data_IF_798717568712
#
_entry.id   IF_798717568712
#
_cell.length_a   1.000
_cell.length_b   1.000
_cell.length_c   1.000
_cell.angle_alpha   90.00
_cell.angle_beta   90.00
_cell.angle_gamma   90.00
#
_symmetry.space_group_name_H-M   'P 1'
#
loop_
_entity.id
_entity.type
_entity.pdbx_description
1 polymer ?
#
# COMPACT_ATOMS: atom_id res chain seq x y z
N UNK A 1 20.02 -1.78 -42.03
CA UNK A 1 18.62 -2.41 -42.04
C UNK A 1 18.54 -3.50 -41.32
N UNK A 2 18.93 -5.38 -41.61
CA UNK A 2 18.57 -5.70 -40.57
C UNK A 2 18.98 -5.82 -39.08
N UNK A 3 20.40 -4.92 -38.87
CA UNK A 3 20.60 -4.45 -37.30
C UNK A 3 19.85 -3.84 -36.74
N UNK A 4 19.12 -2.91 -36.89
CA UNK A 4 18.14 -2.55 -36.67
C UNK A 4 16.76 -2.87 -36.16
N UNK A 5 16.65 -3.82 -37.46
CA UNK A 5 15.29 -4.97 -36.75
C UNK A 5 15.29 -5.54 -36.10
N UNK A 6 16.75 -6.26 -36.02
CA UNK A 6 17.11 -7.12 -34.85
C UNK A 6 17.26 -6.29 -33.33
N UNK A 7 17.74 -5.56 -33.18
CA UNK A 7 17.62 -4.67 -32.27
C UNK A 7 16.55 -4.15 -31.64
N UNK A 8 15.34 -3.92 -32.53
CA UNK A 8 13.94 -3.74 -32.02
C UNK A 8 13.47 -4.95 -31.53
N UNK A 9 13.43 -6.05 -32.30
CA UNK A 9 12.84 -7.37 -31.86
C UNK A 9 13.37 -7.51 -30.33
N UNK A 10 14.50 -7.70 -30.13
CA UNK A 10 15.41 -8.08 -29.02
C UNK A 10 14.50 -6.61 -27.83
N UNK A 11 14.48 -5.38 -27.90
CA UNK A 11 14.23 -4.49 -27.22
C UNK A 11 12.40 -4.95 -26.94
N UNK A 12 11.90 -5.44 -27.84
CA UNK A 12 10.32 -6.16 -27.73
C UNK A 12 10.23 -7.03 -26.43
N UNK A 13 11.55 -8.57 -26.78
CA UNK A 13 11.18 -9.58 -26.14
C UNK A 13 11.90 -8.90 -24.70
N UNK A 14 12.63 -8.38 -24.37
CA UNK A 14 13.28 -7.60 -23.03
C UNK A 14 12.15 -6.88 -22.19
N UNK A 15 11.59 -6.32 -22.91
CA UNK A 15 9.92 -5.46 -22.58
C UNK A 15 9.09 -6.49 -22.51
N UNK A 16 8.93 -7.19 -23.23
CA UNK A 16 7.47 -8.16 -22.77
C UNK A 16 8.07 -8.88 -21.92
N UNK A 17 9.16 -9.17 -21.71
CA UNK A 17 10.17 -10.29 -20.38
C UNK A 17 9.59 -9.34 -19.23
N UNK A 18 9.88 -8.27 -19.01
CA UNK A 18 9.98 -7.11 -17.42
C UNK A 18 8.60 -6.87 -16.97
N UNK A 19 7.79 -6.87 -18.63
CA UNK A 19 6.30 -6.50 -17.96
C UNK A 19 5.41 -7.76 -17.89
N UNK A 20 5.10 -8.83 -18.05
CA UNK A 20 4.95 -10.26 -17.77
C UNK A 20 5.48 -10.24 -16.43
N UNK A 21 6.84 -10.56 -15.98
CA UNK A 21 7.44 -10.34 -14.46
C UNK A 21 6.88 -9.86 -13.91
N UNK A 22 5.86 -8.34 -13.93
CA UNK A 22 5.59 -7.33 -13.35
C UNK A 22 4.14 -7.73 -12.98
N UNK A 23 3.74 -7.85 -13.89
CA UNK A 23 2.15 -8.81 -13.85
C UNK A 23 1.93 -9.86 -13.29
N UNK A 24 2.88 -10.67 -13.35
CA UNK A 24 3.43 -11.81 -12.50
C UNK A 24 3.25 -11.81 -11.02
N UNK A 25 4.09 -10.84 -9.95
CA UNK A 25 4.70 -10.60 -9.10
C UNK A 25 3.74 -9.62 -8.44
N UNK A 26 2.83 -8.70 -8.98
CA UNK A 26 2.66 -7.49 -8.42
C UNK A 26 1.19 -7.21 -8.28
N UNK A 27 0.39 -6.83 -7.08
CA UNK A 27 -0.84 -6.13 -7.31
C UNK A 27 -0.87 -4.90 -7.08
N UNK A 28 -1.71 -4.26 -8.28
CA UNK A 28 -1.84 -2.65 -8.53
C UNK A 28 -2.71 -1.91 -8.15
N UNK A 29 -2.17 -0.89 -7.27
CA UNK A 29 -3.05 0.02 -6.77
C UNK A 29 -4.07 1.01 -7.85
N UNK A 30 -4.03 1.04 -8.89
CA UNK A 30 -4.46 1.75 -9.98
C UNK A 30 -4.70 0.74 -11.53
N UNK A 31 -5.22 1.29 -11.90
CA UNK A 31 -6.01 0.45 -13.20
C UNK A 31 -4.57 -0.08 -13.73
N UNK A 32 -4.68 -1.58 -14.14
CA UNK A 32 -3.60 -1.94 -14.78
C UNK A 32 -2.88 -1.83 -15.94
N UNK A 33 -3.92 -1.17 -16.99
CA UNK A 33 -3.42 -0.51 -18.25
C UNK A 33 -2.18 0.96 -18.02
N UNK A 34 -2.65 1.69 -17.04
CA UNK A 34 -1.99 3.01 -17.25
C UNK A 34 -0.47 2.61 -16.36
N UNK A 35 -0.50 1.47 -15.52
CA UNK A 35 0.74 1.29 -15.17
C UNK A 35 1.68 0.64 -16.03
N UNK A 36 1.16 -0.31 -17.24
CA UNK A 36 1.63 -0.88 -18.14
C UNK A 36 2.36 0.02 -19.11
N UNK A 37 1.39 1.24 -19.14
CA UNK A 37 1.64 2.09 -20.08
C UNK A 37 2.63 2.90 -19.27
N UNK A 38 2.91 3.55 -18.80
CA UNK A 38 3.86 3.85 -17.71
C UNK A 38 5.19 3.38 -17.77
N UNK A 39 5.26 1.66 -17.12
CA UNK A 39 6.28 0.96 -17.39
C UNK A 39 6.89 0.82 -18.52
N UNK A 40 6.31 0.60 -19.71
CA UNK A 40 6.81 0.62 -20.83
C UNK A 40 6.90 1.38 -21.61
N UNK A 41 6.53 2.52 -21.42
CA UNK A 41 7.40 3.90 -21.92
C UNK A 41 8.59 4.54 -21.81
N UNK A 42 8.91 3.98 -20.10
CA UNK A 42 10.10 4.00 -19.38
C UNK A 42 11.02 3.39 -20.19
N UNK A 43 11.09 1.88 -19.79
CA UNK A 43 11.65 0.91 -20.68
C UNK A 43 11.79 0.76 -21.65
N UNK A 44 11.11 1.26 -22.87
CA UNK A 44 11.16 1.97 -24.28
C UNK A 44 12.24 2.80 -24.19
N UNK A 45 12.02 4.25 -23.20
CA UNK A 45 13.05 4.78 -23.45
C UNK A 45 14.39 4.01 -23.30
N UNK A 46 14.14 3.71 -21.81
CA UNK A 46 16.17 3.69 -21.41
C UNK A 46 16.46 2.29 -22.67
N UNK A 47 15.55 1.45 -23.28
CA UNK A 47 16.50 0.86 -24.32
C UNK A 47 16.51 1.52 -25.79
N UNK A 48 16.22 2.49 -25.79
CA UNK A 48 16.81 3.31 -26.97
C UNK A 48 17.69 4.49 -26.42
N UNK A 49 17.80 4.62 -25.33
CA UNK A 49 18.86 5.71 -25.02
C UNK A 49 20.36 4.03 -24.77
N UNK A 50 20.37 3.25 -24.38
CA UNK A 50 21.18 2.13 -24.36
C UNK A 50 21.78 1.98 -25.76
N UNK A 51 20.83 1.76 -26.31
CA UNK A 51 21.20 1.78 -28.62
C UNK A 51 21.62 2.46 -28.35
N UNK A 52 21.44 3.77 -28.61
CA UNK A 52 22.09 4.99 -29.15
C UNK A 52 23.61 5.35 -28.74
N UNK A 53 23.53 5.19 -27.55
CA UNK A 53 24.60 5.46 -26.65
C UNK A 53 26.12 4.01 -26.88
N UNK A 54 25.20 2.83 -27.29
CA UNK A 54 26.26 2.03 -27.95
C UNK A 54 26.36 2.39 -29.15
N UNK A 55 25.66 3.07 -30.18
CA UNK A 55 26.36 3.34 -31.51
C UNK A 55 27.47 4.47 -31.65
N UNK A 56 27.58 5.67 -30.40
CA UNK A 56 28.40 6.91 -30.19
C UNK A 56 29.22 6.52 -29.34
N UNK A 57 29.86 5.19 -28.77
CA UNK A 57 30.35 5.01 -27.56
C UNK A 57 32.23 5.32 -28.01
N UNK A 58 32.71 5.26 -29.55
CA UNK A 58 33.67 5.73 -29.83
C UNK A 58 33.77 7.48 -30.76
N UNK A 59 32.87 7.87 -30.17
CA UNK A 59 32.79 9.55 -30.36
C UNK A 59 32.39 10.52 -28.80
N UNK A 60 33.57 10.93 -29.00
CA UNK A 60 33.71 11.94 -27.42
C UNK A 60 33.08 13.11 -27.35
N UNK A 61 32.62 13.65 -28.48
CA UNK A 61 31.88 15.12 -28.38
C UNK A 61 30.05 14.59 -28.12
N UNK A 62 29.88 13.79 -28.37
CA UNK A 62 28.56 13.04 -27.92
C UNK A 62 27.81 13.69 -26.86
N UNK A 63 26.53 14.18 -27.30
CA UNK A 63 25.48 14.90 -26.07
C UNK A 63 25.57 13.83 -24.80
N UNK A 64 25.54 12.57 -24.94
CA UNK A 64 25.42 11.63 -23.89
C UNK A 64 26.37 11.23 -22.71
N UNK A 65 27.72 11.74 -23.74
CA UNK A 65 28.87 11.78 -22.84
C UNK A 65 29.04 12.85 -21.99
N UNK A 66 28.24 13.70 -22.28
CA UNK A 66 27.99 15.10 -21.05
C UNK A 66 27.94 14.64 -19.90
N UNK A 67 28.63 15.11 -19.19
CA UNK A 67 28.84 15.32 -17.05
C UNK A 67 27.18 15.41 -16.80
N UNK A 68 26.46 16.06 -17.22
CA UNK A 68 25.19 16.38 -16.67
C UNK A 68 24.56 15.15 -17.42
N UNK A 69 24.10 14.72 -18.41
CA UNK A 69 23.66 13.36 -19.17
C UNK A 69 23.68 12.61 -18.23
N UNK A 70 24.86 12.44 -17.82
CA UNK A 70 24.97 10.89 -17.31
C UNK A 70 24.66 10.68 -15.81
N UNK A 71 24.60 12.07 -15.08
CA UNK A 71 23.81 12.56 -13.94
C UNK A 71 22.32 11.82 -13.68
N UNK A 72 21.91 12.52 -14.75
CA UNK A 72 20.53 12.74 -15.09
C UNK A 72 19.65 11.30 -15.49
N UNK A 73 20.61 10.47 -16.25
CA UNK A 73 20.71 9.13 -17.10
C UNK A 73 20.26 8.19 -15.42
N UNK A 74 21.27 8.21 -14.69
CA UNK A 74 21.61 7.59 -13.54
C UNK A 74 20.66 7.66 -12.42
N UNK A 75 20.06 9.29 -12.49
CA UNK A 75 18.85 9.46 -11.35
C UNK A 75 17.60 9.44 -11.82
N UNK A 76 17.82 9.17 -13.09
CA UNK A 76 16.14 8.50 -14.04
C UNK A 76 16.12 6.81 -14.00
N UNK A 77 17.26 6.55 -14.42
CA UNK A 77 17.36 4.79 -14.50
C UNK A 77 17.08 4.23 -12.77
N UNK A 78 17.49 4.07 -12.10
CA UNK A 78 17.52 4.11 -10.65
C UNK A 78 16.52 4.97 -9.87
N UNK A 79 15.89 6.25 -9.84
CA UNK A 79 15.02 6.86 -9.58
C UNK A 79 13.77 6.52 -10.05
N UNK A 80 13.18 6.07 -11.37
CA UNK A 80 12.20 5.55 -11.98
C UNK A 80 11.36 4.46 -11.57
N UNK A 81 12.20 3.25 -11.13
CA UNK A 81 11.90 2.10 -10.54
C UNK A 81 11.32 2.23 -9.01
N UNK A 82 11.61 3.31 -8.31
CA UNK A 82 11.33 3.75 -6.96
C UNK A 82 9.86 4.38 -7.27
N UNK A 83 9.86 5.59 -8.09
CA UNK A 83 9.03 6.06 -8.46
C UNK A 83 7.58 5.29 -8.75
N UNK A 84 7.57 4.44 -9.81
CA UNK A 84 6.92 3.68 -10.38
C UNK A 84 6.26 2.53 -9.56
N UNK A 85 6.78 1.87 -8.90
CA UNK A 85 6.18 0.48 -7.59
C UNK A 85 5.73 1.64 -6.16
N UNK A 86 6.25 2.62 -5.86
CA UNK A 86 5.45 4.01 -5.36
C UNK A 86 4.34 4.54 -5.43
N UNK A 87 3.59 4.80 -6.88
CA UNK A 87 2.56 4.91 -7.17
C UNK A 87 1.86 4.19 -8.10
N UNK A 88 2.24 2.55 -8.37
CA UNK A 88 1.29 1.94 -9.01
C UNK A 88 1.70 0.51 -8.59
N UNK A 89 2.28 0.26 -7.51
CA UNK A 89 2.05 -0.99 -6.92
C UNK A 89 1.64 -1.31 -5.64
N UNK A 90 1.24 -1.70 -5.58
CA UNK A 90 0.52 -2.06 -3.73
C UNK A 90 1.44 -2.51 -2.83
N UNK A 91 1.54 -2.30 -1.78
CA UNK A 91 2.83 -2.31 -0.54
C UNK A 91 3.98 -0.91 -0.65
N UNK A 92 5.22 -1.50 0.23
CA UNK A 92 6.62 -1.28 0.02
C UNK A 92 6.91 -0.82 -1.16
N UNK A 93 7.44 0.58 -1.77
CA UNK A 93 8.18 0.46 -2.71
C UNK A 93 9.75 -0.21 -2.47
N UNK A 94 10.09 -0.20 -1.68
CA UNK A 94 11.59 -0.63 -1.10
C UNK A 94 11.46 -2.26 -1.48
N UNK A 95 10.38 -2.91 -0.67
CA UNK A 95 10.10 -4.36 -0.89
C UNK A 95 9.66 -4.57 -2.14
N UNK A 96 9.17 -3.94 -3.35
CA UNK A 96 8.61 -4.35 -4.10
C UNK A 96 9.62 -3.98 -5.52
N UNK A 97 10.61 -2.95 -5.70
CA UNK A 97 12.19 -2.75 -6.08
C UNK A 97 12.98 -4.08 -6.01
N UNK A 98 13.41 -4.09 -4.47
CA UNK A 98 14.07 -5.53 -4.23
C UNK A 98 13.40 -6.90 -4.79
N UNK A 99 12.32 -7.11 -4.60
CA UNK A 99 11.59 -7.94 -5.12
C UNK A 99 11.96 -8.10 -6.73
N UNK A 100 11.52 -7.47 -7.53
CA UNK A 100 11.62 -7.31 -8.79
C UNK A 100 13.03 -7.18 -9.32
N UNK A 101 14.34 -7.24 -8.99
CA UNK A 101 15.63 -6.83 -8.72
C UNK A 101 15.94 -8.55 -8.49
N UNK A 102 15.64 -9.19 -7.09
CA UNK A 102 16.17 -10.38 -6.84
C UNK A 102 15.11 -11.63 -8.49
N UNK A 103 14.38 -11.54 -8.66
CA UNK A 103 13.56 -12.31 -9.79
C UNK A 103 13.86 -12.05 -10.96
N UNK A 104 14.41 -10.75 -11.21
CA UNK A 104 15.19 -10.02 -12.80
C UNK A 104 17.00 -11.09 -12.44
N UNK A 105 17.27 -10.95 -11.52
CA UNK A 105 18.91 -11.28 -11.16
C UNK A 105 18.35 -13.01 -11.25
N UNK A 106 17.89 -13.32 -10.48
CA UNK A 106 17.37 -14.77 -10.78
C UNK A 106 17.12 -15.29 -12.10
N UNK A 107 16.75 -14.66 -13.19
CA UNK A 107 16.58 -15.14 -14.34
C UNK A 107 17.64 -14.64 -15.14
N UNK A 108 18.75 -13.98 -14.81
CA UNK A 108 20.46 -14.01 -15.59
C UNK A 108 21.11 -15.07 -15.68
N UNK A 109 21.01 -16.12 -14.78
CA UNK A 109 22.07 -17.31 -14.73
C UNK A 109 21.10 -18.13 -15.96
N UNK A 110 19.81 -18.15 -16.11
CA UNK A 110 19.41 -18.55 -17.48
C UNK A 110 19.50 -17.76 -18.84
N UNK A 111 19.55 -16.54 -18.55
CA UNK A 111 20.13 -15.81 -19.82
C UNK A 111 21.63 -15.71 -20.09
N UNK A 112 22.36 -15.80 -19.13
CA UNK A 112 23.46 -16.03 -19.46
C UNK A 112 24.43 -17.79 -20.10
N UNK A 113 23.45 -18.21 -19.33
CA UNK A 113 23.24 -19.75 -19.55
C UNK A 113 23.00 -20.21 -21.26
N UNK A 114 22.06 -19.44 -21.80
CA UNK A 114 21.38 -19.07 -23.02
C UNK A 114 22.27 -18.42 -23.79
N UNK A 115 23.22 -17.40 -23.45
CA UNK A 115 24.30 -16.75 -24.18
C UNK A 115 25.38 -17.51 -24.60
N UNK A 116 25.59 -18.46 -23.51
CA UNK A 116 26.78 -19.50 -23.57
C UNK A 116 26.40 -20.52 -24.69
N UNK A 117 25.43 -21.01 -24.55
CA UNK A 117 24.57 -22.18 -25.44
C UNK A 117 24.84 -21.64 -26.98
N UNK A 118 24.26 -20.21 -27.13
CA UNK A 118 24.79 -19.36 -28.42
C UNK A 118 25.96 -19.20 -28.76
N UNK A 119 26.34 -18.81 -28.23
CA UNK A 119 28.32 -18.97 -28.35
C UNK A 119 28.81 -20.46 -28.94
N UNK A 120 28.66 -21.64 -27.57
CA UNK A 120 29.16 -22.46 -27.97
C UNK A 120 28.55 -23.42 -29.31
N UNK A 121 27.43 -22.94 -29.63
CA UNK A 121 26.92 -24.03 -30.93
C UNK A 121 26.48 -23.47 -31.69
N UNK A 122 27.30 -22.02 -32.50
CA UNK A 122 27.22 -21.00 -33.54
C UNK A 122 25.74 -20.62 -33.96
N UNK A 123 25.05 -20.66 -33.31
CA UNK A 123 23.69 -20.13 -33.77
C UNK A 123 23.04 -18.91 -34.22
N UNK A 124 24.23 -18.31 -34.51
CA UNK A 124 24.08 -17.44 -35.49
C UNK A 124 25.42 -15.89 -34.98
N UNK A 125 25.02 -14.78 -35.54
CA UNK A 125 26.19 -13.83 -35.38
C UNK A 125 26.42 -12.91 -33.69
N UNK A 126 26.75 -11.91 -32.98
CA UNK A 126 26.85 -11.44 -32.59
C UNK A 126 25.89 -10.24 -33.07
N UNK A 127 25.46 -9.14 -31.91
CA UNK A 127 23.94 -8.50 -31.99
C UNK A 127 24.56 -6.85 -33.26
N UNK A 128 26.16 -6.81 -33.38
CA UNK A 128 26.20 -6.01 -34.18
C UNK A 128 26.28 -6.68 -36.01
N UNK A 129 26.39 -8.13 -36.03
CA UNK A 129 26.39 -8.85 -36.99
C UNK A 129 25.82 -9.28 -37.80
N UNK A 130 24.22 -9.20 -37.54
CA UNK A 130 22.85 -9.82 -38.22
C UNK A 130 23.14 -9.18 -39.11
N UNK A 131 23.13 -10.27 -40.63
CA UNK A 131 23.18 -9.78 -42.02
C UNK A 131 21.77 -10.49 -42.41
N UNK A 132 21.57 -11.33 -41.94
CA UNK A 132 20.10 -12.49 -42.55
C UNK A 132 18.80 -12.67 -41.68
N UNK A 133 18.11 -12.86 -42.63
CA UNK A 133 16.88 -13.64 -42.00
C UNK A 133 16.83 -14.84 -40.56
N UNK A 134 18.19 -15.52 -40.99
CA UNK A 134 18.38 -17.01 -41.01
C UNK A 134 19.20 -16.77 -38.76
N UNK A 135 19.66 -15.17 -38.77
CA UNK A 135 20.15 -14.90 -37.69
C UNK A 135 18.60 -14.24 -36.14
N UNK A 136 17.72 -14.93 -37.24
CA UNK A 136 16.69 -14.33 -36.07
C UNK A 136 16.44 -15.71 -35.11
N UNK A 137 16.80 -16.94 -35.62
CA UNK A 137 16.58 -17.59 -35.00
C UNK A 137 17.05 -17.87 -33.12
N UNK A 138 18.24 -17.34 -32.69
CA UNK A 138 18.95 -17.11 -31.31
C UNK A 138 17.72 -15.91 -30.79
N UNK A 139 16.79 -15.62 -31.26
CA UNK A 139 16.11 -14.29 -30.81
C UNK A 139 14.77 -15.09 -30.42
N UNK A 140 14.16 -16.18 -31.29
CA UNK A 140 13.69 -17.10 -30.72
C UNK A 140 13.44 -17.72 -29.26
N UNK A 141 15.09 -18.40 -29.23
CA UNK A 141 15.51 -19.19 -28.18
C UNK A 141 15.63 -18.17 -27.20
N UNK A 142 15.80 -17.12 -26.86
CA UNK A 142 15.70 -16.12 -25.92
C UNK A 142 14.75 -15.57 -25.47
N UNK A 143 13.53 -15.81 -26.38
CA UNK A 143 12.10 -15.67 -25.66
C UNK A 143 11.52 -16.54 -25.45
N UNK A 144 11.92 -17.88 -25.65
CA UNK A 144 11.45 -19.37 -25.29
C UNK A 144 12.02 -19.61 -23.65
N UNK A 145 13.45 -18.92 -23.35
CA UNK A 145 14.09 -18.95 -22.17
C UNK A 145 13.73 -18.01 -21.42
N UNK A 146 13.17 -17.37 -21.93
CA UNK A 146 12.49 -15.52 -21.12
C UNK A 146 11.06 -16.75 -20.36
N UNK A 147 10.11 -17.21 -21.58
CA UNK A 147 9.10 -17.93 -20.76
C UNK A 147 9.34 -18.99 -20.13
N UNK A 148 10.68 -19.76 -20.00
CA UNK A 148 10.56 -20.59 -19.23
C UNK A 148 11.30 -19.71 -17.67
N UNK A 149 11.83 -19.17 -17.54
CA UNK A 149 12.30 -18.19 -16.51
C UNK A 149 10.92 -17.33 -15.56
N UNK A 150 9.84 -16.75 -16.91
CA UNK A 150 8.63 -16.38 -16.43
C UNK A 150 8.15 -17.31 -15.81
N UNK A 151 7.76 -18.81 -16.14
CA UNK A 151 7.35 -20.19 -15.77
C UNK A 151 7.99 -20.45 -13.88
N UNK A 152 9.11 -20.26 -13.89
CA UNK A 152 9.80 -20.57 -13.04
C UNK A 152 9.41 -19.19 -11.75
N UNK A 153 9.55 -17.90 -12.33
CA UNK A 153 9.48 -16.93 -11.15
C UNK A 153 7.53 -17.51 -10.89
N UNK A 154 7.08 -17.44 -11.67
CA UNK A 154 5.43 -18.06 -11.07
C UNK A 154 5.24 -19.05 -10.25
N UNK A 155 6.26 -20.23 -10.32
CA UNK A 155 6.00 -20.73 -9.06
C UNK A 155 7.24 -20.76 -7.57
N UNK A 156 8.01 -20.19 -8.13
CA UNK A 156 8.85 -19.65 -7.31
C UNK A 156 8.01 -18.41 -6.41
N UNK A 157 7.16 -17.66 -6.82
CA UNK A 157 6.01 -17.00 -6.22
C UNK A 157 5.27 -17.85 -5.17
N UNK A 158 4.29 -18.46 -6.18
CA UNK A 158 3.46 -19.28 -5.01
C UNK A 158 4.01 -20.10 -3.88
N UNK A 159 5.14 -20.53 -4.27
CA UNK A 159 5.81 -21.35 -3.16
C UNK A 159 6.67 -20.23 -1.57
N UNK A 160 6.93 -19.22 -2.51
CA UNK A 160 8.16 -18.65 -1.46
C UNK A 160 7.61 -17.46 -1.17
N UNK A 161 6.27 -17.00 -1.80
CA UNK A 161 5.92 -15.60 -1.55
C UNK A 161 5.40 -15.30 0.11
N UNK A 162 4.90 -16.42 0.64
CA UNK A 162 5.12 -15.84 2.13
C UNK A 162 6.09 -16.14 3.43
N UNK A 163 7.76 -16.75 2.66
CA UNK A 163 8.73 -16.16 3.36
C UNK A 163 9.04 -15.04 2.96
N UNK A 164 8.72 -14.83 1.82
CA UNK A 164 9.66 -13.25 1.20
C UNK A 164 8.57 -12.31 1.67
N UNK A 165 7.68 -12.35 2.34
CA UNK A 165 6.75 -11.30 2.91
C UNK A 165 6.99 -10.87 4.28
N UNK A 166 7.79 -12.07 4.91
CA UNK A 166 8.76 -11.96 6.25
C UNK A 166 9.86 -11.24 6.51
N UNK A 167 10.44 -11.00 5.22
CA UNK A 167 11.66 -10.12 5.23
C UNK A 167 10.96 -8.96 5.31
N UNK A 168 11.66 -7.72 6.41
CA UNK A 168 11.88 -6.96 6.36
C UNK A 168 11.70 -5.53 5.04
N UNK A 169 11.10 -4.77 5.01
CA UNK A 169 11.64 -3.77 3.78
C UNK A 169 12.57 -2.86 3.69
N UNK A 170 13.15 -3.12 4.96
CA UNK A 170 14.67 -2.72 4.73
C UNK A 170 15.92 -3.25 4.16
N UNK A 171 15.80 -4.32 4.28
CA UNK A 171 16.64 -5.99 3.79
C UNK A 171 16.57 -5.57 1.86
N UNK A 172 15.04 -5.60 1.88
CA UNK A 172 15.07 -5.23 0.45
C UNK A 172 15.48 -3.93 -0.06
N UNK A 173 15.67 -2.63 0.43
CA UNK A 173 16.10 -1.75 0.20
C UNK A 173 17.67 -1.54 0.43
N UNK A 174 18.08 -2.53 1.30
CA UNK A 174 19.43 -2.96 1.14
C UNK A 174 20.11 -2.88 -0.29
N UNK A 175 18.95 -4.56 -0.52
CA UNK A 175 19.39 -5.47 -1.62
C UNK A 175 19.39 -4.42 -3.03
N UNK A 176 18.54 -3.25 -2.92
CA UNK A 176 18.26 -2.30 -4.28
C UNK A 176 19.42 -1.49 -4.06
N UNK A 177 20.03 -1.13 -3.15
CA UNK A 177 21.51 -0.73 -3.04
C UNK A 177 22.43 -0.68 -3.03
N UNK A 178 22.86 -2.27 -2.93
CA UNK A 178 23.72 -2.58 -3.19
C UNK A 178 24.17 -3.35 -4.64
N UNK A 179 22.92 -3.06 -5.54
CA UNK A 179 22.79 -3.45 -6.91
C UNK A 179 23.32 -1.96 -7.66
N UNK A 180 23.00 -0.87 -6.92
CA UNK A 180 23.39 0.50 -7.72
C UNK A 180 24.93 0.70 -7.19
N UNK A 181 25.58 -0.26 -6.05
CA UNK A 181 26.68 0.28 -5.47
C UNK A 181 27.40 -1.32 -6.39
N UNK A 182 27.03 -2.24 -6.96
CA UNK A 182 27.57 -3.04 -7.96
C UNK A 182 27.84 -2.34 -9.24
N UNK A 183 26.83 -1.66 -9.99
CA UNK A 183 27.00 -0.77 -10.57
C UNK A 183 27.91 -0.01 -10.82
N UNK A 184 28.14 0.60 -10.00
CA UNK A 184 29.14 1.80 -9.21
C UNK A 184 30.49 0.77 -9.35
N UNK A 185 30.69 -0.13 -9.00
CA UNK A 185 31.72 -0.68 -9.29
C UNK A 185 32.42 -1.43 -10.33
N UNK A 186 31.07 -1.57 -11.29
CA UNK A 186 31.40 -2.36 -12.58
C UNK A 186 31.54 -1.06 -13.84
N UNK A 187 30.74 -0.22 -13.48
CA UNK A 187 31.08 0.98 -14.75
C UNK A 187 32.48 2.15 -14.56
N UNK A 188 33.00 1.73 -12.75
CA UNK A 188 33.96 2.40 -13.08
C UNK A 188 35.21 1.39 -13.64
N UNK A 189 35.44 -0.09 -13.24
CA UNK A 189 36.16 -0.86 -13.51
C UNK A 189 36.45 -0.89 -15.28
N UNK A 190 34.64 -0.40 -15.94
CA UNK A 190 34.99 -0.43 -17.30
C UNK A 190 35.60 1.38 -17.84
N UNK A 191 35.69 1.63 -16.95
CA UNK A 191 36.55 3.24 -17.29
C UNK A 191 37.85 3.02 -16.87
N UNK A 192 38.00 2.59 -15.81
CA UNK A 192 39.52 2.20 -15.75
C UNK A 192 40.33 1.17 -16.62
N UNK A 193 39.74 0.78 -17.42
CA UNK A 193 39.99 -0.34 -18.95
C UNK A 193 40.16 0.67 -19.79
N UNK A 194 39.01 1.67 -20.02
CA UNK A 194 39.18 2.22 -21.05
C UNK A 194 40.33 3.48 -21.38
N UNK A 195 40.80 3.81 -19.74
CA UNK A 195 41.84 4.45 -19.34
C UNK A 195 43.32 4.01 -19.93
N UNK A 196 43.08 2.73 -19.58
CA UNK A 196 44.19 2.15 -20.15
C UNK A 196 44.55 1.59 -21.48
N UNK A 197 43.88 2.01 -22.49
CA UNK A 197 43.62 1.53 -23.75
C UNK A 197 43.60 2.68 -24.41
N UNK A 198 43.46 4.36 -23.86
CA UNK A 198 42.88 5.77 -24.82
C UNK A 198 43.60 7.14 -24.54
N UNK A 199 44.35 7.26 -23.63
CA UNK A 199 45.13 8.14 -23.01
C UNK A 199 43.84 9.13 -21.90
N UNK A 200 44.40 9.82 -21.49
CA UNK A 200 44.07 10.46 -19.99
C UNK A 200 43.32 11.48 -19.48
N UNK A 201 42.98 12.57 -20.60
CA UNK A 201 41.89 13.45 -19.97
C UNK A 201 40.43 13.16 -20.07
N UNK A 202 39.96 12.93 -21.12
CA UNK A 202 38.58 12.98 -21.16
C UNK A 202 37.47 11.70 -20.28
N UNK A 203 38.35 10.77 -20.36
CA UNK A 203 37.92 8.81 -19.58
C UNK A 203 37.64 9.57 -18.20
N UNK A 204 39.11 10.13 -17.41
CA UNK A 204 38.32 10.70 -16.16
C UNK A 204 37.55 11.49 -15.89
N UNK A 205 37.24 12.73 -16.43
CA UNK A 205 36.08 13.39 -16.56
C UNK A 205 34.59 12.35 -16.22
N UNK A 206 34.50 11.28 -17.31
CA UNK A 206 33.38 10.50 -17.19
C UNK A 206 32.74 10.15 -16.42
N UNK A 207 34.21 9.16 -16.08
CA UNK A 207 34.46 8.38 -14.84
C UNK A 207 34.05 9.24 -13.50
N UNK A 208 34.43 9.82 -13.34
CA UNK A 208 34.41 11.16 -12.12
C UNK A 208 32.83 11.38 -11.99
N UNK A 209 32.47 11.96 -13.25
CA UNK A 209 30.80 12.14 -12.99
C UNK A 209 29.90 11.17 -12.53
N UNK A 210 30.36 9.70 -13.37
CA UNK A 210 29.14 8.95 -13.05
C UNK A 210 29.49 8.69 -11.80
N UNK A 211 30.08 8.59 -10.96
CA UNK A 211 30.82 8.23 -9.45
C UNK A 211 30.01 9.59 -9.02
N UNK A 212 29.97 10.69 -9.24
CA UNK A 212 29.11 11.83 -8.64
C UNK A 212 27.58 11.17 -8.50
N UNK A 213 27.16 11.08 -10.14
CA UNK A 213 26.06 10.89 -10.03
C UNK A 213 25.70 9.78 -9.54
N UNK A 214 26.07 8.62 -8.96
CA UNK A 214 25.67 7.34 -8.02
C UNK A 214 26.28 7.92 -6.76
N UNK A 215 26.92 8.22 -6.63
CA UNK A 215 26.87 8.98 -5.18
C UNK A 215 25.74 10.41 -5.03
N UNK A 216 25.25 10.69 -5.61
CA UNK A 216 23.98 11.87 -5.24
C UNK A 216 22.43 10.72 -5.40
N UNK A 217 22.56 9.68 -6.47
CA UNK A 217 21.66 8.74 -6.03
C UNK A 217 21.55 7.89 -5.12
N UNK A 218 22.81 7.46 -4.54
CA UNK A 218 22.85 6.90 -3.24
C UNK A 218 22.40 7.59 -2.15
N UNK A 219 22.19 9.04 -1.97
CA UNK A 219 22.72 9.99 -1.07
C UNK A 219 20.69 9.94 -1.11
N UNK A 220 20.24 9.77 -2.31
CA UNK A 220 18.84 10.08 -2.75
C UNK A 220 17.73 9.48 -2.30
N UNK A 221 18.25 7.95 -2.86
CA UNK A 221 17.57 6.89 -2.25
C UNK A 221 17.73 6.75 -1.14
N UNK A 222 18.48 6.38 -0.17
CA UNK A 222 18.98 6.41 1.13
C UNK A 222 17.98 7.34 1.91
N UNK A 223 17.56 8.72 1.48
CA UNK A 223 16.99 9.64 1.74
C UNK A 223 15.20 9.14 1.97
N UNK A 224 15.19 8.69 0.73
CA UNK A 224 13.54 8.33 0.18
C UNK A 224 12.99 7.11 0.85
N UNK A 225 14.15 6.38 1.02
CA UNK A 225 13.49 5.56 1.32
C UNK A 225 13.34 5.11 3.16
N UNK A 226 14.50 6.06 3.94
CA UNK A 226 14.22 6.41 5.38
C UNK A 226 12.99 7.51 5.22
N UNK A 227 12.91 8.26 4.71
CA UNK A 227 11.79 9.38 4.73
C UNK A 227 10.27 8.09 4.61
N UNK A 228 10.59 7.48 3.52
CA UNK A 228 9.69 6.54 3.23
C UNK A 228 8.52 5.83 4.56
N UNK A 229 9.49 5.07 4.85
CA UNK A 229 9.48 3.78 5.83
C UNK A 229 8.93 4.74 7.06
N UNK A 230 9.55 5.70 7.78
CA UNK A 230 8.84 7.19 8.51
C UNK A 230 7.43 7.36 8.60
N UNK A 231 7.32 7.68 7.20
CA UNK A 231 6.22 8.12 6.99
C UNK A 231 5.04 6.70 7.19
N UNK A 232 5.69 6.01 6.69
CA UNK A 232 4.68 4.57 5.75
C UNK A 232 4.52 3.95 7.84
N UNK A 233 5.25 3.87 8.39
CA UNK A 233 5.25 3.43 9.90
C UNK A 233 4.52 4.27 10.53
N UNK A 234 5.03 6.05 10.83
CA UNK A 234 3.75 7.00 11.66
C UNK A 234 2.28 6.67 11.36
N UNK A 235 2.06 6.65 10.29
CA UNK A 235 0.90 6.50 9.70
C UNK A 235 0.35 4.81 10.30
N UNK A 236 1.23 3.87 10.24
CA UNK A 236 0.23 2.54 10.47
C UNK A 236 0.32 2.70 11.96
N UNK A 237 1.40 2.80 12.55
CA UNK A 237 1.34 2.84 14.06
C UNK A 237 0.51 4.03 14.48
N UNK A 238 -0.39 4.91 14.10
CA UNK A 238 -0.94 5.76 14.55
C UNK A 238 -2.03 5.16 14.46
N UNK A 239 -3.00 4.70 12.79
CA UNK A 239 -4.09 4.10 12.90
C UNK A 239 -4.04 2.94 13.88
N UNK A 240 -2.80 1.78 14.16
CA UNK A 240 -2.97 0.87 15.39
C UNK A 240 -3.19 1.31 16.26
N UNK A 241 -2.74 2.27 16.93
CA UNK A 241 -2.77 2.92 18.12
C UNK A 241 -4.69 3.22 18.73
N UNK A 242 -4.93 4.12 17.06
CA UNK A 242 -6.89 4.50 17.31
C UNK A 242 -7.44 3.51 17.52
N UNK A 243 -6.59 2.18 16.68
CA UNK A 243 -7.60 0.67 17.19
C UNK A 243 -7.38 -0.03 18.00
N UNK A 244 -6.09 0.41 19.09
CA UNK A 244 -6.27 -0.44 20.61
C UNK A 244 -6.62 0.36 20.92
N UNK A 245 -6.87 1.71 21.17
CA UNK A 245 -7.51 2.75 22.31
C UNK A 245 -9.37 2.62 22.22
N UNK A 246 -9.60 2.12 20.38
CA UNK A 246 -11.12 1.80 20.67
C UNK A 246 -11.04 0.41 21.30
N UNK A 247 -10.28 -0.72 21.32
CA UNK A 247 -10.67 -1.97 21.50
C UNK A 247 -10.42 -1.51 23.34
N UNK A 248 -9.62 -0.96 23.54
CA UNK A 248 -9.50 -0.85 24.87
C UNK A 248 -10.57 -0.33 25.81
N UNK A 249 -11.35 0.67 25.03
CA UNK A 249 -12.21 1.50 25.29
C UNK A 249 -13.90 0.39 25.54
N UNK A 250 -14.22 0.01 24.59
CA UNK A 250 -14.74 -1.01 24.08
C UNK A 250 -14.85 -2.02 25.51
N UNK A 251 -13.51 -2.76 25.62
CA UNK A 251 -13.52 -3.86 26.92
C UNK A 251 -13.81 -2.83 28.26
N UNK A 252 -13.32 -1.76 27.97
CA UNK A 252 -13.83 -1.01 29.42
C UNK A 252 -15.14 -0.81 29.64
N UNK A 253 -15.57 -0.28 28.19
CA UNK A 253 -17.02 -0.11 28.84
C UNK A 253 -17.98 -1.50 29.18
N UNK A 254 -17.54 -3.12 28.86
CA UNK A 254 -18.37 -3.56 29.06
C UNK A 254 -17.98 -4.19 30.28
N UNK A 255 -16.74 -4.02 30.85
CA UNK A 255 -16.53 -4.03 32.14
C UNK A 255 -17.15 -3.64 33.38
N UNK A 256 -17.18 -2.22 32.65
CA UNK A 256 -18.49 -0.97 33.87
C UNK A 256 -19.18 -1.75 33.33
N UNK A 257 -19.72 -1.47 32.28
CA UNK A 257 -21.75 -1.85 32.24
C UNK A 257 -21.85 -3.46 33.66
N UNK A 258 -20.89 -4.36 33.52
CA UNK A 258 -21.11 -5.29 34.38
C UNK A 258 -21.05 -5.31 35.29
N UNK A 259 -20.13 -4.48 35.85
CA UNK A 259 -19.82 -3.95 37.27
C UNK A 259 -21.42 -3.44 37.47
N UNK A 260 -21.80 -2.49 36.80
CA UNK A 260 -22.91 -1.72 37.53
C UNK A 260 -23.95 -2.83 36.97
N UNK A 261 -24.32 -3.52 36.54
CA UNK A 261 -25.52 -4.47 35.77
C UNK A 261 -25.32 -5.70 37.58
N UNK A 262 -23.85 -5.61 38.14
CA UNK A 262 -23.86 -6.50 39.43
C UNK A 262 -24.28 -5.18 40.57
N UNK A 263 -23.81 -4.11 40.65
CA UNK A 263 -24.35 -3.18 41.63
C UNK A 263 -26.00 -3.25 41.66
N UNK A 264 -25.98 -3.06 40.42
CA UNK A 264 -28.17 -3.01 40.42
C UNK A 264 -28.80 -4.39 41.27
N UNK A 265 -28.07 -5.29 40.69
CA UNK A 265 -29.04 -6.81 40.81
C UNK A 265 -28.55 -6.62 42.43
N UNK A 266 -27.45 -6.01 43.21
CA UNK A 266 -27.48 -6.52 44.44
C UNK A 266 -28.21 -5.48 45.13
N UNK A 267 -28.63 -4.17 44.73
CA UNK A 267 -29.10 -2.82 44.98
C UNK A 267 -30.75 -3.82 45.25
N UNK A 268 -31.11 -4.13 44.24
CA UNK A 268 -32.13 -4.72 43.76
C UNK A 268 -32.74 -5.94 44.67
N UNK A 269 -31.97 -7.03 44.91
CA UNK A 269 -32.47 -7.65 46.11
C UNK A 269 -31.91 -7.12 47.32
N UNK A 270 -31.40 -6.31 47.75
CA UNK A 270 -31.49 -5.90 49.09
C UNK A 270 -32.76 -4.92 49.21
N UNK A 271 -33.65 -3.69 48.45
CA UNK A 271 -34.69 -3.45 48.38
C UNK A 271 -35.89 -4.66 48.34
N UNK A 272 -35.79 -5.69 47.57
CA UNK A 272 -36.39 -7.05 47.69
C UNK A 272 -36.44 -7.34 49.38
N UNK A 273 -35.15 -7.87 49.43
CA UNK A 273 -35.28 -7.82 50.80
C UNK A 273 -35.82 -7.41 52.32
N UNK A 274 -35.89 -5.98 51.68
CA UNK A 274 -36.10 -4.71 53.04
C UNK A 274 -37.71 -4.83 52.97
N UNK A 275 -38.29 -5.28 51.54
CA UNK A 275 -40.00 -5.06 51.10
C UNK A 275 -40.42 -6.50 51.63
N UNK A 276 -39.68 -7.28 51.37
CA UNK A 276 -39.68 -9.22 52.57
C UNK A 276 -40.06 -8.60 54.05
N UNK A 277 -39.30 -8.05 54.26
CA UNK A 277 -38.85 -8.05 56.19
C UNK A 277 -39.68 -6.75 56.89
N UNK A 278 -39.79 -5.99 56.09
CA UNK A 278 -40.55 -4.72 56.83
C UNK A 278 -42.23 -5.07 56.94
N UNK A 279 -43.09 -6.14 55.86
CA UNK A 279 -44.39 -6.13 55.90
C UNK A 279 -44.93 -4.93 55.51
N UNK A 280 -44.05 -4.05 54.36
CA UNK A 280 -44.19 -2.65 54.44
C UNK A 280 -46.06 -2.48 53.87
N UNK A 281 -46.46 -3.77 52.79
CA UNK A 281 -47.83 -3.38 52.10
C UNK A 281 -48.94 -2.81 52.94
N UNK A 282 -48.71 -2.58 54.33
CA UNK A 282 -49.54 -1.76 55.00
C UNK A 282 -49.27 -0.76 56.00
N UNK A 283 -47.55 -0.30 55.53
CA UNK A 283 -47.45 1.04 56.78
C UNK A 283 -47.72 2.11 55.44
N UNK A 284 -47.99 3.28 56.09
CA UNK A 284 -47.77 4.64 55.57
C UNK A 284 -47.08 5.16 54.94
N UNK A 285 -45.38 4.77 55.27
CA UNK A 285 -44.43 4.54 54.27
C UNK A 285 -43.96 3.94 53.23
N UNK A 286 -44.81 3.22 52.78
CA UNK A 286 -44.67 2.58 51.87
C UNK A 286 -44.87 3.16 50.08
N UNK A 287 -45.38 4.12 50.25
CA UNK A 287 -45.34 5.13 49.25
C UNK A 287 -44.29 5.51 48.90
N UNK A 288 -44.00 6.60 50.54
CA UNK A 288 -42.20 7.14 49.56
C UNK A 288 -41.36 6.21 49.31
N UNK A 289 -41.37 5.03 49.68
CA UNK A 289 -40.19 3.92 49.45
C UNK A 289 -39.92 3.51 48.58
N UNK A 290 -41.48 3.00 47.62
CA UNK A 290 -41.84 2.69 46.61
C UNK A 290 -41.52 3.88 45.70
N UNK A 291 -41.55 5.68 45.80
CA UNK A 291 -41.40 6.56 44.86
C UNK A 291 -39.64 6.31 44.87
N UNK A 292 -38.82 6.13 46.00
CA UNK A 292 -37.78 6.49 46.17
C UNK A 292 -36.96 4.84 45.30
N UNK A 293 -37.74 3.97 45.12
CA UNK A 293 -37.05 2.91 44.68
C UNK A 293 -37.22 3.05 43.44
N UNK A 294 -38.54 3.35 42.33
CA UNK A 294 -38.59 3.80 41.18
C UNK A 294 -37.76 4.83 40.71
N UNK A 295 -37.70 5.89 41.68
CA UNK A 295 -36.60 7.03 41.26
C UNK A 295 -35.55 6.17 41.05
N UNK A 296 -35.05 5.45 41.68
CA UNK A 296 -33.54 4.72 41.67
C UNK A 296 -33.58 3.64 40.48
N UNK A 297 -34.87 2.62 39.85
CA UNK A 297 -35.04 2.43 38.64
C UNK A 297 -34.97 2.90 37.59
N UNK A 298 -35.50 4.10 37.74
CA UNK A 298 -35.34 5.34 36.61
C UNK A 298 -33.77 5.47 35.83
N UNK A 299 -33.12 6.02 37.19
CA UNK A 299 -31.80 6.56 36.88
C UNK A 299 -30.83 5.00 36.83
N UNK A 300 -31.25 4.04 36.94
CA UNK A 300 -30.49 2.83 36.10
C UNK A 300 -30.90 2.63 34.87
N UNK A 301 -32.13 2.76 34.52
CA UNK A 301 -32.50 2.36 33.09
C UNK A 301 -31.89 4.00 32.52
N UNK A 302 -31.75 5.04 32.32
CA UNK A 302 -30.67 5.84 31.88
C UNK A 302 -29.32 5.39 31.80
N UNK A 303 -29.10 4.92 32.72
CA UNK A 303 -27.41 4.53 32.57
C UNK A 303 -27.15 3.68 32.19
N UNK A 304 -27.80 2.70 31.89
CA UNK A 304 -27.99 1.58 30.83
C UNK A 304 -28.33 1.57 29.46
N UNK A 305 -29.11 2.51 29.15
CA UNK A 305 -29.25 3.13 27.75
C UNK A 305 -28.59 3.87 27.15
N UNK A 306 -28.05 4.72 28.03
CA UNK A 306 -26.73 5.47 27.31
C UNK A 306 -25.67 4.43 27.24
N UNK A 307 -25.59 3.65 28.12
CA UNK A 307 -24.01 2.79 27.63
C UNK A 307 -24.55 1.45 26.85
N UNK A 308 -25.84 1.48 26.45
CA UNK A 308 -26.21 0.50 25.42
C UNK A 308 -26.34 1.14 24.30
N UNK A 309 -26.52 2.19 23.78
CA UNK A 309 -26.88 3.16 22.99
C UNK A 309 -26.29 2.60 21.68
N UNK A 310 -24.54 2.56 21.39
CA UNK A 310 -24.31 1.98 20.51
C UNK A 310 -24.60 0.19 19.86
N UNK A 311 -25.82 -0.33 20.89
CA UNK A 311 -26.32 -1.33 19.87
C UNK A 311 -27.51 -1.03 19.32
N UNK A 312 -27.90 0.23 19.16
CA UNK A 312 -28.68 0.59 18.14
C UNK A 312 -28.46 0.59 17.19
N UNK A 313 -27.10 0.26 16.89
CA UNK A 313 -26.49 0.25 15.51
C UNK A 313 -25.82 -1.39 14.63
N UNK A 314 -27.11 -2.21 15.30
CA UNK A 314 -26.87 -3.37 14.91
C UNK A 314 -27.29 -3.84 13.93
N UNK A 315 -25.78 -3.24 13.16
CA UNK A 315 -25.87 -3.90 11.45
C UNK A 315 -25.09 -5.21 11.36
N UNK A 316 -26.81 -5.96 10.19
CA UNK A 316 -26.13 -7.39 9.88
C UNK A 316 -25.03 -7.64 9.12
N UNK A 317 -23.81 -8.40 9.58
CA UNK A 317 -22.88 -8.81 8.90
C UNK A 317 -21.54 -7.99 9.32
N UNK A 318 -21.69 -6.70 10.82
CA UNK A 318 -21.04 -6.34 11.41
C UNK A 318 -20.73 -7.09 12.76
N UNK A 319 -19.83 -7.07 13.80
CA UNK A 319 -19.83 -8.01 14.93
C UNK A 319 -19.83 -6.57 15.77
N UNK A 320 -20.52 -6.79 17.20
CA UNK A 320 -20.30 -6.27 18.32
C UNK A 320 -19.50 -5.16 18.25
N UNK A 321 -17.95 -5.47 18.17
CA UNK A 321 -17.06 -4.64 18.52
C UNK A 321 -17.11 -3.85 16.97
N UNK A 322 -17.57 -4.37 16.12
CA UNK A 322 -17.24 -3.40 14.58
C UNK A 322 -18.12 -1.95 14.62
N UNK A 323 -19.79 -2.59 15.32
CA UNK A 323 -20.39 -1.38 15.64
C UNK A 323 -20.71 -0.93 16.48
N UNK A 324 -19.62 -1.07 17.88
CA UNK A 324 -18.82 0.11 18.22
C UNK A 324 -18.35 0.90 18.09
N UNK A 325 -17.27 0.38 17.37
CA UNK A 325 -16.57 1.18 17.13
C UNK A 325 -17.06 2.24 15.71
N UNK A 326 -18.10 1.54 15.12
CA UNK A 326 -18.77 2.08 14.20
C UNK A 326 -19.63 3.73 14.77
N UNK A 327 -20.35 3.11 15.88
CA UNK A 327 -21.07 4.39 16.73
C UNK A 327 -20.09 5.38 17.17
N UNK A 328 -19.47 5.13 17.69
CA UNK A 328 -17.81 5.79 18.20
C UNK A 328 -17.49 6.87 17.33
N UNK A 329 -17.64 6.54 16.07
CA UNK A 329 -17.06 7.66 14.85
C UNK A 329 -18.02 8.71 15.01
N UNK A 330 -19.49 7.76 14.94
CA UNK A 330 -20.66 9.02 14.17
C UNK A 330 -20.54 9.93 15.62
N UNK A 331 -20.41 9.45 16.71
CA UNK A 331 -20.29 10.53 18.40
C UNK A 331 -19.71 11.21 18.03
N UNK A 332 -18.13 10.66 17.81
CA UNK A 332 -17.13 11.94 18.01
C UNK A 332 -16.94 12.64 16.71
N UNK A 333 -17.89 12.44 15.40
CA UNK A 333 -18.70 12.69 14.53
C UNK A 333 -18.89 13.96 14.84
N UNK A 334 -20.57 13.87 15.08
CA UNK A 334 -21.57 15.11 15.64
C UNK A 334 -20.88 15.49 16.71
N UNK A 335 -20.38 15.33 17.73
CA UNK A 335 -19.65 16.31 18.46
C UNK A 335 -18.90 17.19 18.13
N UNK A 336 -17.48 17.01 17.31
CA UNK A 336 -16.84 17.83 16.41
C UNK A 336 -17.94 18.56 16.00
N UNK A 337 -18.72 18.68 15.21
CA UNK A 337 -19.74 19.21 14.12
C UNK A 337 -20.68 20.02 14.97
N UNK A 338 -20.37 19.73 16.57
CA UNK A 338 -21.86 20.67 17.01
C UNK A 338 -23.15 20.02 16.74
N UNK A 339 -23.49 18.78 16.27
CA UNK A 339 -24.63 17.97 16.53
C UNK A 339 -24.95 17.06 17.45
N UNK A 340 -26.53 17.45 18.12
CA UNK A 340 -26.70 16.23 19.29
C UNK A 340 -27.15 15.00 18.27
N UNK A 341 -26.71 13.94 19.30
CA UNK A 341 -27.13 12.62 19.04
C UNK A 341 -28.68 12.51 18.26
N UNK A 342 -29.40 12.80 19.14
CA UNK A 342 -31.07 12.84 18.76
C UNK A 342 -31.35 13.70 17.88
N UNK A 343 -30.66 14.78 17.51
CA UNK A 343 -31.21 15.29 16.48
C UNK A 343 -30.10 15.06 14.97
N UNK A 344 -29.71 13.10 15.14
CA UNK A 344 -29.69 12.82 13.75
C UNK A 344 -30.70 11.40 13.59
N UNK A 345 -30.84 11.64 11.91
CA UNK A 345 -31.91 10.26 11.69
C UNK A 345 -31.05 9.09 11.25
N UNK A 346 -31.51 8.10 11.80
CA UNK A 346 -30.71 6.60 11.85
C UNK A 346 -31.56 5.83 10.90
N UNK A 347 -31.35 5.48 10.19
CA UNK A 347 -32.36 4.49 9.23
C UNK A 347 -31.29 3.51 8.71
N UNK A 348 -31.99 1.88 9.66
CA UNK A 348 -31.16 0.91 9.27
C UNK A 348 -32.10 0.29 8.31
N UNK A 349 -31.47 -0.29 6.98
CA UNK A 349 -31.77 -0.93 5.92
C UNK A 349 -32.05 -2.45 6.36
N UNK A 350 -32.99 -3.27 6.05
CA UNK A 350 -32.59 -4.76 6.05
C UNK A 350 -31.88 -5.53 4.62
N UNK A 351 -32.01 -4.36 3.95
CA UNK A 351 -31.42 -4.85 2.77
C UNK A 351 -29.93 -4.63 2.57
N UNK A 352 -28.84 -5.98 2.62
CA UNK A 352 -27.41 -6.00 3.17
C UNK A 352 -26.85 -5.11 2.40
N UNK A 353 -27.14 -4.56 1.04
CA UNK A 353 -26.57 -3.95 0.08
C UNK A 353 -26.35 -2.18 0.55
N UNK A 354 -27.16 -1.80 1.85
CA UNK A 354 -27.12 -0.56 2.14
C UNK A 354 -27.69 -0.49 3.77
N UNK A 355 -26.63 -1.07 4.19
CA UNK A 355 -27.56 -1.60 5.81
C UNK A 355 -28.13 -0.31 7.01
N UNK A 356 -27.31 1.05 6.94
CA UNK A 356 -26.85 1.92 7.29
C UNK A 356 -26.94 3.62 6.51
N UNK A 357 -27.98 3.95 6.88
CA UNK A 357 -27.98 5.72 6.45
C UNK A 357 -28.45 6.77 8.04
N UNK A 358 -27.24 7.19 7.92
CA UNK A 358 -27.03 8.29 9.13
C UNK A 358 -27.15 9.53 8.58
N UNK A 359 -28.29 10.68 8.79
CA UNK A 359 -28.36 11.24 8.67
C UNK A 359 -27.97 12.91 10.15
N UNK A 360 -26.92 13.41 9.75
CA UNK A 360 -26.59 14.75 10.56
C UNK A 360 -27.26 15.91 10.47
N UNK A 361 -27.64 17.22 10.87
CA UNK A 361 -28.06 17.94 10.56
C UNK A 361 -26.35 19.26 10.35
N UNK A 362 -27.09 20.29 9.59
CA UNK A 362 -26.02 20.45 8.42
C UNK A 362 -25.53 22.07 9.15
N UNK A 363 -24.54 22.21 9.83
CA UNK A 363 -24.05 23.39 10.09
C UNK A 363 -22.33 23.55 9.25
N UNK A 364 -22.50 24.68 8.22
CA UNK A 364 -21.63 25.17 6.45
C UNK A 364 -20.37 24.51 6.97
N UNK A 365 -19.87 23.02 6.29
CA UNK A 365 -18.84 22.56 5.86
C UNK A 365 -18.07 23.57 6.03
N UNK A 366 -16.16 23.69 6.27
CA UNK A 366 -15.24 23.92 5.86
C UNK A 366 -15.10 23.03 4.96
N UNK A 367 -14.36 24.22 3.57
CA UNK A 367 -14.10 24.18 2.19
C UNK A 367 -13.25 22.63 1.63
N UNK A 368 -12.69 22.02 2.89
CA UNK A 368 -11.47 20.97 2.73
C UNK A 368 -12.21 19.43 3.50
N UNK A 369 -13.87 19.79 4.35
CA UNK A 369 -13.94 19.00 4.89
C UNK A 369 -13.64 17.25 4.02
N UNK A 370 -13.88 16.96 3.47
CA UNK A 370 -14.20 15.56 2.53
C UNK A 370 -12.51 14.98 2.60
N UNK A 371 -11.50 16.21 2.15
CA UNK A 371 -10.46 15.86 2.32
C UNK A 371 -9.56 15.69 3.85
N UNK A 372 -10.03 16.70 5.11
CA UNK A 372 -9.74 16.22 6.31
C UNK A 372 -10.82 14.69 6.87
N UNK A 373 -11.55 14.32 6.67
CA UNK A 373 -12.21 13.32 6.83
C UNK A 373 -11.37 11.96 6.45
N UNK A 374 -11.01 12.58 4.53
CA UNK A 374 -10.28 11.34 4.20
C UNK A 374 -8.82 10.68 5.02
N UNK A 375 -8.20 12.03 5.95
CA UNK A 375 -7.26 12.14 6.57
C UNK A 375 -7.42 11.32 8.28
N UNK A 376 -8.85 11.66 8.38
CA UNK A 376 -8.75 11.33 9.68
C UNK A 376 -8.39 9.63 10.03
N UNK A 377 -7.93 9.00 11.46
CA UNK A 377 -7.29 8.12 11.40
C UNK A 377 -8.72 6.61 11.51
N UNK A 378 -9.45 7.48 12.08
CA UNK A 378 -11.35 6.91 12.65
C UNK A 378 -11.83 6.22 11.58
N UNK A 379 -11.90 7.37 10.30
CA UNK A 379 -12.43 7.47 9.17
C UNK A 379 -11.73 5.95 8.51
N UNK A 380 -10.37 6.04 8.06
CA UNK A 380 -9.26 5.44 7.77
C UNK A 380 -9.69 3.66 8.19
N UNK A 381 -9.74 3.82 9.56
CA UNK A 381 -10.44 2.61 10.08
C UNK A 381 -11.14 2.08 10.01
N UNK A 382 -12.62 2.43 9.84
CA UNK A 382 -13.78 2.07 9.32
C UNK A 382 -13.76 1.62 7.56
N UNK A 383 -12.69 2.47 6.79
CA UNK A 383 -12.61 1.69 5.60
C UNK A 383 -12.14 0.68 5.34
N UNK A 384 -11.49 0.35 6.27
CA UNK A 384 -10.38 -0.71 6.17
C UNK A 384 -11.18 -2.16 6.91
N UNK A 385 -11.54 -1.72 8.34
CA UNK A 385 -12.73 -2.55 8.22
C UNK A 385 -13.78 -2.92 7.80
N UNK A 386 -14.67 -2.20 7.01
CA UNK A 386 -15.41 -2.46 5.63
C UNK A 386 -14.98 -3.26 4.93
N UNK A 387 -13.28 -2.93 4.18
CA UNK A 387 -12.90 -3.54 3.12
C UNK A 387 -12.85 -4.92 3.44
N UNK A 388 -12.42 -5.15 4.66
CA UNK A 388 -12.42 -6.49 4.87
C UNK A 388 -13.79 -7.52 4.63
N UNK A 389 -14.75 -7.32 4.66
CA UNK A 389 -15.96 -7.37 4.45
C UNK A 389 -16.40 -7.07 2.46
N UNK A 390 -15.97 -6.23 1.89
CA UNK A 390 -16.11 -6.42 0.50
C UNK A 390 -17.34 -4.91 0.45
N UNK A 391 -16.93 -4.37 1.63
CA UNK A 391 -18.03 -3.19 2.52
C UNK A 391 -17.46 -1.65 1.57
N UNK A 392 -17.92 -0.85 1.73
CA UNK A 392 -17.43 0.61 2.36
C UNK A 392 -18.60 1.79 2.70
N UNK A 393 -17.59 2.61 3.25
CA UNK A 393 -18.58 3.90 3.56
C UNK A 393 -18.77 5.32 2.85
N UNK A 394 -18.98 5.86 3.02
CA UNK A 394 -18.63 7.27 2.11
C UNK A 394 -20.07 8.61 2.57
N UNK A 395 -19.21 9.45 2.83
CA UNK A 395 -20.09 10.85 3.40
C UNK A 395 -20.40 11.34 2.42
N UNK A 396 -21.86 11.90 1.70
CA UNK A 396 -22.40 12.63 0.82
C UNK A 396 -23.18 14.07 1.75
N UNK A 397 -23.04 15.30 0.77
CA UNK A 397 -23.74 15.86 0.74
C UNK A 397 -25.01 16.25 0.54
N UNK A 398 -25.97 16.07 1.26
CA UNK A 398 -27.41 16.46 1.28
C UNK A 398 -27.92 17.87 0.86
N UNK A 399 -29.44 18.33 0.60
CA UNK A 399 -29.38 20.01 0.38
C UNK A 399 -29.14 20.48 1.64
N UNK A 400 -29.50 19.74 3.41
CA UNK A 400 -29.72 20.54 4.34
C UNK A 400 -28.95 19.23 5.60
N UNK A 401 -28.81 18.05 4.81
CA UNK A 401 -27.78 16.86 5.77
C UNK A 401 -26.92 16.38 5.53
N UNK A 402 -25.55 16.23 6.28
CA UNK A 402 -24.74 14.89 6.09
C UNK A 402 -25.53 13.81 6.06
N UNK A 403 -24.91 13.09 4.73
CA UNK A 403 -25.36 11.80 4.70
C UNK A 403 -24.22 10.84 4.61
N UNK A 404 -24.00 10.00 5.82
CA UNK A 404 -23.29 8.51 6.10
C UNK A 404 -23.95 7.33 5.85
N UNK A 405 -23.42 6.90 4.66
CA UNK A 405 -23.85 5.72 3.79
C UNK A 405 -23.04 4.71 4.23
N UNK A 406 -23.36 3.38 4.20
CA UNK A 406 -22.46 2.19 4.59
C UNK A 406 -23.07 1.43 3.93
N UNK A 407 -22.45 0.97 2.53
CA UNK A 407 -22.55 -0.15 1.92
C UNK A 407 -21.90 -1.50 2.27
N UNK A 408 -22.55 -2.75 2.40
CA UNK A 408 -21.76 -3.91 2.21
C UNK A 408 -22.11 -4.68 0.98
N UNK A 409 -21.14 -5.39 0.40
CA UNK A 409 -21.55 -6.35 -0.71
C UNK A 409 -21.80 -8.04 0.03
N UNK A 410 -23.42 -8.18 -0.02
CA UNK A 410 -23.33 -9.68 -0.12
C UNK A 410 -22.46 -10.55 -0.81
#
# INVERSE_FOLDING_TARGET
MWNMIYVSLECIVNLAFSAALLLILFTFKRKRRNALIVFGLFSALTNVTSVIASFHESDPDFVMHHPMYIILDILFYYGFPIFFFHRYVKGSAARNCGLFLIFSVAALPFMTLFHLLRKYYMLGPSIMDAQSPKDAAPLLITAAASGIALFLASLARRRLWTKLEQIPSVIYGGIYLADSVIALVSGLSKELNSYMIGGAAANVNLAVFFCIGLCIWLLTAILVFFLYDRIHIRKNRRMLQVEMDLQHAYYKSIVTLQFQMRGLRHDLINHLNVLEHLDLIKSPYADHYCQSFLSHCDQIERKAEEAFRWKELQIQGLSDRECYILYYYLKAFTDRYGCTWEACEISLSEDPSCPLIFKAPWHQPPRFWQLKLRRDPLYQLIQSMLLRKNGKACWKKGEHKWLFILTLSS
#
